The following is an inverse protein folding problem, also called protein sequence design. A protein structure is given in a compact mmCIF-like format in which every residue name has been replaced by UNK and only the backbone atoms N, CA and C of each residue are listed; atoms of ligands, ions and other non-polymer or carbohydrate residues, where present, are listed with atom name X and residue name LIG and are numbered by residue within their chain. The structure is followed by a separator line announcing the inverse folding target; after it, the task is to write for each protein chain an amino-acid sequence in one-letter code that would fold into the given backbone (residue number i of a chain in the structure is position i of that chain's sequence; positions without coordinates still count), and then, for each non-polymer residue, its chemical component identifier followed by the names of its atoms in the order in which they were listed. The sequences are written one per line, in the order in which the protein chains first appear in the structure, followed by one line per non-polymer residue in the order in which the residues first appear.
data_IF_562976485913
#
_entry.id   IF_562976485913
#
_cell.length_a   1.000
_cell.length_b   1.000
_cell.length_c   1.000
_cell.angle_alpha   90.00
_cell.angle_beta   90.00
_cell.angle_gamma   90.00
#
_symmetry.space_group_name_H-M   'P 1'
#
loop_
_entity.id
_entity.type
_entity.pdbx_description
1 polymer ?
#
# COMPACT_ATOMS: atom_id res chain seq x y z
N UNK A 1 -0.54 2.58 27.75
CA UNK A 1 0.45 3.20 26.69
C UNK A 1 0.82 1.48 25.59
N UNK A 2 0.77 0.71 25.80
CA UNK A 2 1.35 -0.71 25.82
C UNK A 2 0.16 -1.06 24.09
N UNK A 3 -1.33 -0.81 25.06
CA UNK A 3 -2.42 -1.33 24.33
C UNK A 3 -2.19 -0.72 22.89
N UNK A 4 -2.30 0.94 22.97
CA UNK A 4 -2.83 2.10 21.92
C UNK A 4 -1.22 1.70 20.50
N UNK A 5 -0.15 1.15 20.92
CA UNK A 5 0.76 1.31 20.42
C UNK A 5 0.81 -0.37 19.39
N UNK A 6 -0.07 -1.09 20.08
CA UNK A 6 -0.15 -2.60 19.50
C UNK A 6 -1.73 -1.95 18.69
N UNK A 7 -2.46 -1.49 18.83
CA UNK A 7 -3.77 -1.38 17.99
C UNK A 7 -3.56 -0.74 16.73
N UNK A 8 -2.16 0.76 16.62
CA UNK A 8 -1.73 1.13 16.01
C UNK A 8 -0.77 -0.05 14.52
N UNK A 9 0.22 -0.71 15.51
CA UNK A 9 0.79 -1.72 14.85
C UNK A 9 -0.20 -2.57 14.03
N UNK A 10 -1.02 -3.13 14.43
CA UNK A 10 -2.00 -4.36 14.02
C UNK A 10 -3.11 -3.45 12.75
N UNK A 11 -3.35 -2.58 13.27
CA UNK A 11 -4.00 -1.89 11.75
C UNK A 11 -2.90 -1.37 10.71
N UNK A 12 -1.85 -0.85 10.76
CA UNK A 12 -0.87 -0.58 10.38
C UNK A 12 -0.25 -1.32 9.04
N UNK A 13 0.21 -2.91 10.27
CA UNK A 13 -0.18 -4.41 9.19
C UNK A 13 -0.86 -4.91 8.17
N UNK A 14 -2.40 -4.70 8.55
CA UNK A 14 -3.34 -5.01 8.31
C UNK A 14 -3.77 -3.88 6.14
N UNK A 15 -3.08 -2.34 6.57
CA UNK A 15 -3.26 -1.50 5.85
C UNK A 15 -2.09 -2.04 4.86
N UNK A 16 -0.55 -2.04 5.27
CA UNK A 16 0.09 -2.47 4.25
C UNK A 16 -0.18 -3.44 3.42
N UNK A 17 -0.73 -4.68 3.73
CA UNK A 17 -0.57 -5.56 3.31
C UNK A 17 -1.97 -5.77 1.96
N UNK A 18 -3.18 -4.98 2.76
CA UNK A 18 -3.84 -4.08 1.64
C UNK A 18 -3.25 -3.37 0.57
N UNK A 19 -2.60 -2.62 1.06
CA UNK A 19 -1.65 -1.56 0.05
C UNK A 19 -1.11 -2.16 -0.71
N UNK A 20 0.07 -3.10 -0.52
CA UNK A 20 1.20 -3.94 -1.55
C UNK A 20 0.19 -4.59 -2.29
N UNK A 21 -1.09 -5.42 -2.17
CA UNK A 21 -1.80 -6.45 -2.60
C UNK A 21 -2.98 -5.06 -4.00
N UNK A 22 -2.72 -3.65 -3.39
CA UNK A 22 -3.29 -3.27 -4.65
C UNK A 22 -2.38 -2.63 -5.96
N UNK A 23 -1.03 -3.02 -5.32
CA UNK A 23 0.14 -2.82 -6.80
C UNK A 23 0.12 -3.97 -7.31
N UNK A 24 -0.20 -5.32 -6.82
CA UNK A 24 -0.67 -6.54 -7.74
C UNK A 24 -1.59 -6.23 -9.10
N UNK A 25 -2.36 -5.87 -8.90
CA UNK A 25 -4.04 -5.24 -9.58
C UNK A 25 -3.58 -4.51 -11.08
N UNK A 26 -2.26 -4.15 -10.89
CA UNK A 26 -1.41 -3.82 -11.97
C UNK A 26 -1.55 -3.97 -13.22
N UNK A 27 -2.08 -4.97 -13.86
CA UNK A 27 -2.06 -5.74 -14.81
C UNK A 27 -2.08 -7.05 -15.58
N UNK A 28 -3.60 -7.33 -14.48
CA UNK A 28 -4.09 -8.46 -15.13
C UNK A 28 -5.58 -8.13 -15.65
N UNK A 29 -6.03 -6.84 -16.17
CA UNK A 29 -7.04 -6.50 -17.02
C UNK A 29 -7.58 -7.92 -18.36
N UNK A 30 -8.54 -8.36 -18.56
CA UNK A 30 -9.17 -8.55 -19.47
C UNK A 30 -9.19 -7.60 -20.48
N UNK A 31 -9.17 -6.32 -20.21
CA UNK A 31 -8.69 -4.88 -21.21
C UNK A 31 -7.90 -4.94 -22.21
N UNK A 32 -6.63 -5.31 -21.22
CA UNK A 32 -5.37 -5.35 -21.73
C UNK A 32 -4.91 -6.75 -22.73
N UNK A 33 -5.81 -8.00 -21.99
CA UNK A 33 -5.83 -9.25 -23.45
C UNK A 33 -6.51 -9.05 -24.10
N UNK A 34 -7.44 -8.26 -24.29
CA UNK A 34 -8.58 -8.11 -25.70
C UNK A 34 -8.33 -7.19 -26.21
N UNK A 35 -7.12 -6.68 -26.50
CA UNK A 35 -6.65 -5.52 -27.31
C UNK A 35 -6.82 -4.34 -26.98
N UNK A 36 -6.62 -4.08 -25.96
CA UNK A 36 -6.25 -2.55 -25.45
C UNK A 36 -5.35 -1.85 -26.21
N UNK A 37 -5.67 -0.74 -27.19
CA UNK A 37 -4.55 -0.03 -28.16
C UNK A 37 -3.81 0.90 -27.15
N UNK A 38 -2.46 1.11 -27.82
CA UNK A 38 -1.46 1.74 -27.44
C UNK A 38 -1.50 3.33 -26.56
N UNK A 39 -2.67 3.63 -26.64
CA UNK A 39 -3.52 4.94 -26.46
C UNK A 39 -4.12 5.58 -25.26
N UNK A 40 -4.70 4.17 -24.45
CA UNK A 40 -5.80 4.51 -23.44
C UNK A 40 -4.88 4.14 -22.27
N UNK A 41 -4.21 3.60 -21.98
CA UNK A 41 -3.55 3.35 -20.24
C UNK A 41 -2.67 4.88 -19.50
N UNK A 42 -2.29 5.61 -20.95
CA UNK A 42 -1.44 6.70 -20.61
C UNK A 42 -2.05 8.19 -19.56
N UNK A 43 -3.29 8.24 -20.13
CA UNK A 43 -4.79 9.77 -19.36
C UNK A 43 -4.13 9.48 -17.85
N UNK A 44 -4.43 8.79 -17.32
CA UNK A 44 -5.23 9.02 -15.71
C UNK A 44 -4.41 8.25 -14.63
N UNK A 45 -3.75 7.06 -15.03
CA UNK A 45 -3.17 6.13 -13.99
C UNK A 45 -2.18 6.09 -13.33
N UNK A 46 -0.98 7.49 -14.25
CA UNK A 46 0.55 7.80 -13.17
C UNK A 46 0.72 8.19 -11.73
N UNK A 47 -0.56 8.90 -12.09
CA UNK A 47 -1.03 10.06 -10.48
C UNK A 47 -1.35 8.99 -10.13
N UNK A 48 -2.09 8.03 -9.63
CA UNK A 48 -2.67 7.71 -8.83
C UNK A 48 -1.66 6.75 -8.86
N UNK A 49 -1.21 5.84 -9.10
CA UNK A 49 0.26 4.90 -8.79
C UNK A 49 0.78 5.25 -7.91
N UNK A 50 1.43 6.90 -8.15
CA UNK A 50 2.51 7.56 -7.60
C UNK A 50 1.55 7.93 -5.97
N UNK A 51 0.72 8.33 -5.86
CA UNK A 51 0.14 8.46 -5.29
C UNK A 51 -0.22 7.03 -4.02
N UNK A 52 -0.25 6.19 -4.30
CA UNK A 52 -0.63 4.73 -3.96
C UNK A 52 0.89 4.50 -3.26
N UNK A 53 2.12 4.58 -4.00
CA UNK A 53 3.11 4.20 -3.83
C UNK A 53 3.70 5.09 -2.83
N UNK A 54 3.48 7.20 -2.58
CA UNK A 54 3.70 7.60 -1.50
C UNK A 54 2.95 7.13 -0.45
N UNK A 55 1.27 7.02 0.09
CA UNK A 55 1.03 6.20 0.76
C UNK A 55 1.19 4.98 1.41
N UNK A 56 1.49 4.16 0.78
CA UNK A 56 2.20 2.64 1.13
C UNK A 56 3.57 2.66 1.60
N UNK A 57 4.46 4.05 0.82
CA UNK A 57 5.72 4.21 1.85
C UNK A 57 5.82 5.23 3.39
N UNK A 58 4.53 5.70 3.52
CA UNK A 58 4.01 6.24 4.90
C UNK A 58 3.49 5.50 5.96
N UNK A 59 2.83 4.75 5.00
CA UNK A 59 1.86 3.28 6.16
C UNK A 59 3.24 2.32 6.21
N UNK A 60 4.36 2.22 5.77
CA UNK A 60 5.41 1.34 5.91
C UNK A 60 6.49 1.87 6.92
N UNK A 61 6.40 3.15 6.90
CA UNK A 61 7.33 3.99 7.74
C UNK A 61 6.21 4.01 9.31
N UNK A 62 5.09 4.57 9.45
CA UNK A 62 4.63 4.46 10.61
C UNK A 62 4.40 2.66 11.23
N UNK A 63 4.26 1.49 10.29
CA UNK A 63 4.65 0.18 11.36
C UNK A 63 6.00 0.01 11.57
N UNK A 64 6.90 0.03 10.84
CA UNK A 64 8.64 0.12 11.33
C UNK A 64 8.83 0.78 12.23
N UNK A 65 8.31 2.24 12.97
CA UNK A 65 8.27 3.00 14.03
C UNK A 65 7.47 1.99 14.82
N UNK A 66 6.30 2.07 14.85
CA UNK A 66 5.70 1.38 15.89
C UNK A 66 5.76 -0.67 16.16
N UNK A 67 7.14 -0.82 15.49
CA UNK A 67 7.59 -2.20 15.41
C UNK A 67 8.43 -1.94 16.80
N UNK A 68 9.06 -1.19 16.37
CA UNK A 68 10.33 -1.11 17.25
C UNK A 68 10.17 -0.15 18.28
N UNK A 69 8.71 0.23 18.58
CA UNK A 69 8.14 1.01 19.67
C UNK A 69 7.48 0.13 20.75
N UNK A 70 6.72 -0.91 20.15
CA UNK A 70 6.22 -2.30 20.69
C UNK A 70 7.26 -3.12 21.53
N UNK A 71 8.31 -3.60 20.70
CA UNK A 71 9.47 -4.40 21.00
C UNK A 71 10.44 -3.50 22.15
N UNK A 72 10.66 -2.22 21.83
CA UNK A 72 11.08 -1.41 23.06
C UNK A 72 10.32 -1.16 24.68
N UNK A 73 8.90 -1.68 24.44
CA UNK A 73 8.03 -1.35 25.46
C UNK A 73 7.75 -2.83 25.83
N UNK A 74 8.33 -4.12 25.33
CA UNK A 74 7.81 -5.08 26.05
C UNK A 74 9.30 -5.40 26.53
#
# INVERSE_FOLDING_TARGET
MFVIVAIIQACSGLGLIFLVLLHSGKGGGLSDMFGGGIGAQTAGSTVVEQNLDRITVLTALVFAFTTIALGLLF
#
